data_IF_820084268599
#
_entry.id   IF_820084268599
#
_cell.length_a   1.000
_cell.length_b   1.000
_cell.length_c   1.000
_cell.angle_alpha   90.00
_cell.angle_beta   90.00
_cell.angle_gamma   90.00
#
_symmetry.space_group_name_H-M   'P 1'
#
loop_
_entity.id
_entity.type
_entity.pdbx_description
1 polymer ?
#
# COMPACT_ATOMS: atom_id res chain seq x y z
N UNK A 1 5.17 -16.43 -13.41
CA UNK A 1 4.24 -15.09 -12.81
C UNK A 1 3.21 -14.08 -11.83
N UNK A 2 4.27 -13.03 -11.44
CA UNK A 2 3.46 -12.71 -10.11
C UNK A 2 2.32 -12.94 -9.93
N UNK A 3 1.67 -13.23 -8.85
CA UNK A 3 0.03 -12.99 -8.39
C UNK A 3 0.10 -11.55 -8.38
N UNK A 4 -0.60 -11.03 -8.94
CA UNK A 4 -0.66 -9.78 -8.64
C UNK A 4 -1.95 -9.47 -7.23
N UNK A 5 -0.89 -9.13 -6.44
CA UNK A 5 -1.78 -8.91 -5.34
C UNK A 5 -3.25 -7.91 -5.27
N UNK A 6 -4.68 -8.02 -5.04
CA UNK A 6 -5.88 -6.99 -5.27
C UNK A 6 -5.43 -5.88 -4.50
N UNK A 7 -4.70 -6.17 -3.64
CA UNK A 7 -4.09 -4.67 -2.78
C UNK A 7 -2.87 -4.26 -3.38
N UNK A 8 -2.41 -4.58 -4.21
CA UNK A 8 -1.25 -3.98 -5.00
C UNK A 8 -2.05 -3.18 -6.10
N UNK A 9 -2.74 -3.76 -6.66
CA UNK A 9 -3.47 -3.93 -8.06
C UNK A 9 -4.04 -2.25 -7.72
N UNK A 10 -4.98 -2.23 -6.40
CA UNK A 10 -5.26 -0.92 -6.31
C UNK A 10 -4.73 -0.28 -5.81
N UNK A 11 -4.03 -0.33 -4.88
CA UNK A 11 -2.97 1.11 -4.24
C UNK A 11 -1.71 1.40 -4.98
N UNK A 12 -1.13 1.24 -6.16
CA UNK A 12 -0.19 1.10 -7.38
C UNK A 12 -0.74 2.68 -8.22
N UNK A 13 -2.22 2.32 -8.84
CA UNK A 13 -3.49 3.26 -9.55
C UNK A 13 -3.30 4.74 -8.41
N UNK A 14 -3.73 4.04 -7.40
CA UNK A 14 -4.08 5.23 -6.31
C UNK A 14 -3.10 6.46 -5.88
N UNK A 15 -2.25 5.80 -5.52
CA UNK A 15 -0.63 6.48 -5.29
C UNK A 15 -0.44 7.20 -6.70
N UNK A 16 -0.49 6.99 -7.86
CA UNK A 16 -0.18 7.38 -9.47
C UNK A 16 -1.23 8.41 -9.21
N UNK A 17 -2.28 8.26 -9.38
CA UNK A 17 -3.28 9.40 -9.51
C UNK A 17 -3.09 10.33 -8.14
N UNK A 18 -2.65 9.93 -7.05
CA UNK A 18 -2.53 11.19 -5.87
C UNK A 18 -1.34 12.17 -6.39
N UNK A 19 0.18 11.47 -6.61
CA UNK A 19 0.89 12.10 -7.10
C UNK A 19 0.69 12.99 -8.74
N UNK A 20 -0.08 12.82 -9.76
CA UNK A 20 -0.12 13.06 -10.28
C UNK A 20 -1.65 14.41 -10.16
N UNK A 21 -2.60 14.07 -9.44
CA UNK A 21 -3.09 15.11 -8.89
C UNK A 21 -2.23 16.34 -8.40
N UNK A 22 -1.85 16.19 -7.62
CA UNK A 22 -0.49 16.52 -6.93
C UNK A 22 0.09 17.86 -8.00
N UNK A 23 0.93 17.00 -8.87
CA UNK A 23 1.58 17.47 -9.95
C UNK A 23 0.66 18.65 -10.85
N UNK A 24 -0.15 17.92 -11.41
CA UNK A 24 -1.08 18.92 -12.24
C UNK A 24 -1.86 20.45 -11.20
N UNK A 25 -1.98 19.89 -10.20
CA UNK A 25 -2.29 21.14 -9.35
C UNK A 25 -1.15 22.36 -9.02
N UNK A 26 0.27 21.81 -8.95
CA UNK A 26 0.85 22.86 -9.03
C UNK A 26 1.85 23.96 -10.47
N UNK A 27 1.29 22.61 -11.46
CA UNK A 27 1.14 23.60 -13.13
C UNK A 27 0.06 23.87 -12.74
N UNK A 28 -1.32 23.63 -12.88
CA UNK A 28 -2.30 24.91 -13.01
C UNK A 28 -2.54 25.88 -12.36
N UNK A 29 -1.89 25.77 -11.08
CA UNK A 29 -1.79 27.09 -10.19
C UNK A 29 -0.42 27.55 -9.39
N UNK A 30 -0.30 28.57 -10.44
CA UNK A 30 1.58 29.18 -10.36
C UNK A 30 1.83 29.79 -8.94
N UNK A 31 0.38 29.84 -7.85
CA UNK A 31 0.45 30.82 -6.60
C UNK A 31 0.35 29.76 -5.51
N UNK A 32 -0.34 28.57 -5.56
CA UNK A 32 -0.29 27.82 -4.83
C UNK A 32 -0.99 26.33 -4.65
N UNK A 33 -1.14 25.25 -3.96
CA UNK A 33 -1.83 23.96 -4.24
C UNK A 33 -3.70 24.34 -4.14
N UNK A 34 -4.62 23.60 -4.99
CA UNK A 34 -6.13 23.86 -4.62
C UNK A 34 -6.16 23.30 -3.00
N UNK A 35 -6.14 23.68 -2.45
CA UNK A 35 -6.55 23.36 -1.18
C UNK A 35 -8.47 23.00 -1.33
N UNK A 36 -8.69 21.44 -1.77
CA UNK A 36 -10.13 21.43 -1.85
C UNK A 36 -10.83 21.26 -0.78
N UNK A 37 -10.63 20.86 0.56
CA UNK A 37 -10.61 20.83 1.55
C UNK A 37 -10.48 21.89 2.95
N UNK A 38 -11.12 22.69 2.58
CA UNK A 38 -11.17 23.71 4.00
C UNK A 38 -12.20 23.64 4.64
N UNK A 39 -11.82 22.15 6.05
CA UNK A 39 -13.03 22.08 6.76
C UNK A 39 -12.45 23.30 8.08
N UNK A 40 -13.27 24.26 8.58
CA UNK A 40 -13.52 24.93 9.14
C UNK A 40 -14.64 25.39 10.03
N UNK A 41 -14.68 25.87 11.13
CA UNK A 41 -15.54 25.78 12.26
C UNK A 41 -15.35 27.78 12.94
N UNK A 42 -15.86 28.55 12.39
CA UNK A 42 -15.49 29.99 12.77
C UNK A 42 -14.11 30.35 12.20
N UNK A 43 -13.00 30.76 13.41
CA UNK A 43 -11.74 31.30 12.84
C UNK A 43 -11.16 30.59 12.85
N UNK A 44 -11.31 29.25 13.07
CA UNK A 44 -10.37 27.80 12.69
C UNK A 44 -10.59 27.06 12.10
N UNK A 45 -9.24 27.42 11.13
CA UNK A 45 -8.99 26.42 10.28
C UNK A 45 -8.22 25.24 10.42
N UNK A 46 -9.29 24.26 10.37
CA UNK A 46 -8.86 23.04 10.20
C UNK A 46 -7.31 22.73 9.17
N UNK A 47 -6.28 21.83 9.47
CA UNK A 47 -5.15 21.65 8.74
C UNK A 47 -5.57 21.33 7.41
N UNK A 48 -5.42 22.51 6.51
CA UNK A 48 -5.58 21.95 5.15
C UNK A 48 -5.32 20.50 4.36
N UNK A 49 -6.23 19.47 4.30
CA UNK A 49 -5.93 18.47 3.69
C UNK A 49 -5.85 18.18 2.37
N UNK A 50 -4.81 18.23 1.59
CA UNK A 50 -4.88 17.81 -0.16
C UNK A 50 -5.87 16.40 0.06
N UNK A 51 -6.34 16.01 -0.57
CA UNK A 51 -7.08 15.20 -1.86
C UNK A 51 -6.09 14.01 -2.05
N UNK A 52 -4.96 14.35 -2.82
CA UNK A 52 -3.64 14.14 -3.32
C UNK A 52 -3.17 13.42 -2.48
N UNK A 53 -3.02 13.97 -0.90
CA UNK A 53 -2.11 13.77 -0.08
C UNK A 53 -3.02 12.23 0.77
N UNK A 54 -4.22 12.72 0.97
CA UNK A 54 -4.96 11.42 1.18
C UNK A 54 -4.54 10.30 0.33
N UNK A 55 -5.25 10.46 -0.93
CA UNK A 55 -4.62 9.51 -1.84
C UNK A 55 -3.48 8.65 -2.08
N UNK A 56 -2.46 9.56 -2.02
CA UNK A 56 -0.97 9.02 -1.90
C UNK A 56 -0.94 7.84 -0.44
N UNK A 57 -1.47 8.68 0.94
CA UNK A 57 -1.63 7.68 1.82
C UNK A 57 -2.28 6.80 1.98
N UNK A 58 -3.68 6.41 1.33
CA UNK A 58 -4.12 5.65 1.02
C UNK A 58 -3.69 4.85 0.02
N UNK A 59 -3.23 4.88 -0.82
CA UNK A 59 -2.18 3.82 -1.34
C UNK A 59 -1.11 3.61 -1.05
N UNK A 60 -0.63 3.74 -0.52
CA UNK A 60 0.81 3.52 0.28
C UNK A 60 0.36 2.61 1.28
N UNK A 61 -1.16 2.43 2.36
CA UNK A 61 -1.59 1.84 3.08
C UNK A 61 -1.62 0.30 2.38
N UNK A 62 -2.50 0.47 1.07
CA UNK A 62 -2.68 -0.76 0.28
C UNK A 62 -1.53 -1.37 -0.23
N UNK A 63 -0.52 -0.93 -0.11
CA UNK A 63 0.73 -1.58 -0.66
C UNK A 63 1.23 -2.08 -0.02
N UNK A 64 1.73 -1.75 1.39
CA UNK A 64 2.43 -1.91 2.71
C UNK A 64 1.38 -3.03 3.14
N UNK A 65 0.38 -2.99 3.29
CA UNK A 65 -0.52 -4.42 3.91
C UNK A 65 -0.57 -5.59 2.58
N UNK A 66 -0.31 -5.29 1.26
CA UNK A 66 -0.04 -6.24 -0.18
C UNK A 66 0.95 -6.90 0.11
N UNK A 67 2.38 -5.97 0.65
CA UNK A 67 3.57 -6.57 0.82
C UNK A 67 3.74 -7.67 1.89
N UNK A 68 3.44 -6.88 3.17
CA UNK A 68 2.83 -7.97 4.31
C UNK A 68 2.47 -9.25 4.23
N UNK A 69 0.92 -9.40 3.41
CA UNK A 69 0.44 -10.72 3.58
C UNK A 69 0.88 -11.44 2.57
N UNK A 70 1.86 -10.65 1.13
CA UNK A 70 2.68 -11.54 0.53
C UNK A 70 3.96 -12.21 1.39
N UNK A 71 4.49 -11.57 2.46
CA UNK A 71 5.30 -12.03 3.04
C UNK A 71 4.88 -13.19 4.32
N UNK A 72 3.96 -13.23 4.77
CA UNK A 72 2.97 -14.44 5.51
C UNK A 72 3.05 -15.15 4.70
N UNK A 73 2.54 -15.28 3.88
CA UNK A 73 2.20 -16.91 2.66
C UNK A 73 3.58 -17.02 2.35
N UNK A 74 4.43 -16.51 2.27
CA UNK A 74 5.92 -17.05 1.95
C UNK A 74 6.42 -17.82 3.11
N UNK A 75 6.06 -16.99 4.07
CA UNK A 75 6.96 -17.78 5.82
C UNK A 75 5.93 -19.53 5.63
N UNK A 76 4.65 -19.29 5.95
CA UNK A 76 4.01 -20.66 5.40
C UNK A 76 4.34 -21.32 4.91
N UNK A 77 4.78 -21.23 3.37
CA UNK A 77 4.90 -21.69 2.78
C UNK A 77 6.01 -22.86 3.06
N UNK A 78 7.49 -22.13 3.55
CA UNK A 78 8.65 -21.94 3.76
C UNK A 78 8.67 -23.24 5.28
N UNK A 79 7.52 -23.02 6.32
CA UNK A 79 7.14 -24.32 6.87
C UNK A 79 6.50 -25.31 7.02
N UNK A 80 5.40 -25.14 6.01
CA UNK A 80 5.03 -26.38 5.57
C UNK A 80 6.20 -27.84 4.74
N UNK A 81 7.09 -26.80 3.84
CA UNK A 81 8.27 -27.00 3.11
C UNK A 81 8.92 -27.84 4.07
N UNK A 82 9.48 -27.09 5.45
CA UNK A 82 10.42 -27.64 6.03
C UNK A 82 9.69 -28.73 7.01
N UNK A 83 8.50 -28.79 7.45
CA UNK A 83 8.00 -29.97 7.58
C UNK A 83 7.76 -31.37 7.29
N UNK A 84 7.72 -31.26 5.87
CA UNK A 84 7.50 -32.52 4.76
C UNK A 84 8.94 -33.23 4.71
N UNK A 85 10.10 -32.38 5.73
CA UNK A 85 11.47 -32.93 4.93
C UNK A 85 12.15 -33.80 6.35
N UNK A 86 10.97 -33.63 7.26
CA UNK A 86 11.45 -34.28 8.86
C UNK A 86 11.10 -35.69 8.57
N UNK A 87 10.41 -35.97 7.42
CA UNK A 87 8.94 -37.42 7.93
C UNK A 87 9.99 -38.53 7.66
N UNK A 88 11.26 -38.06 7.21
CA UNK A 88 11.79 -39.15 6.04
C UNK A 88 13.06 -40.09 6.68
N UNK A 89 13.48 -40.28 7.77
CA UNK A 89 14.83 -40.42 7.85
C UNK A 89 14.41 -41.47 9.70
N UNK A 90 13.91 -42.64 9.23
CA UNK A 90 13.19 -43.36 10.72
C UNK A 90 13.11 -44.72 10.09
N UNK A 91 13.61 -45.37 8.98
CA UNK A 91 13.27 -46.55 9.02
C UNK A 91 14.63 -47.55 8.16
N UNK A 92 15.48 -48.31 8.77
CA UNK A 92 16.31 -49.17 8.52
C UNK A 92 17.93 -49.12 8.59
N UNK A 93 17.74 -49.88 10.08
CA UNK A 93 18.87 -50.61 10.49
C UNK A 93 18.30 -51.74 11.72
N UNK A 94 18.42 -52.78 10.70
CA UNK A 94 18.71 -53.97 11.67
C UNK A 94 18.42 -55.12 10.55
#
# INVERSE_FOLDING_TARGET
LTRTSRLAAFGVPVIVGGAIGNLLDRIRLREGVVDFIDIGIGTTRFWTFNVADTAVTIGAVCLVLALWREDQALQVAAKAAGASGAGGQGGGTS
#
